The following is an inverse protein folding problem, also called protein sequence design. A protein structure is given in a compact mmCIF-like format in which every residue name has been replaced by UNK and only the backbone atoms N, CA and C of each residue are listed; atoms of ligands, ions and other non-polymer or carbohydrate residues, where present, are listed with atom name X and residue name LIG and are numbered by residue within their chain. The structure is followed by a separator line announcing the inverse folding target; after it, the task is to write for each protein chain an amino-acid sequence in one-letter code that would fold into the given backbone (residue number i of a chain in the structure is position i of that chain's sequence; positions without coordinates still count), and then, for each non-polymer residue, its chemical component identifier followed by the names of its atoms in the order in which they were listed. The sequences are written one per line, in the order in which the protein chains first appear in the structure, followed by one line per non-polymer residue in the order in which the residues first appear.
data_IF_456321883559
#
_entry.id   IF_456321883559
#
_cell.length_a   1.000
_cell.length_b   1.000
_cell.length_c   1.000
_cell.angle_alpha   90.00
_cell.angle_beta   90.00
_cell.angle_gamma   90.00
#
_symmetry.space_group_name_H-M   'P 1'
#
loop_
_entity.id
_entity.type
_entity.pdbx_description
1 polymer ?
#
# COMPACT_ATOMS: atom_id res chain seq x y z
N UNK A 1 -0.54 -19.81 -3.93
CA UNK A 1 -1.51 -19.03 -3.33
C UNK A 1 -1.25 -18.55 -1.88
N UNK A 2 -1.09 -17.06 -1.78
CA UNK A 2 -0.63 -16.76 -0.97
C UNK A 2 -1.21 -15.62 -0.34
N UNK A 3 -2.02 -15.88 0.79
CA UNK A 3 -2.98 -14.88 1.55
C UNK A 3 -2.08 -13.97 2.11
N UNK A 4 -1.92 -12.98 2.59
CA UNK A 4 -1.36 -11.94 3.27
C UNK A 4 -1.31 -12.40 4.83
N UNK A 5 -0.36 -12.83 5.81
CA UNK A 5 -0.19 -13.47 6.65
C UNK A 5 -1.18 -12.19 7.40
N UNK A 6 -1.77 -12.89 8.70
CA UNK A 6 -2.11 -11.70 9.90
C UNK A 6 -0.83 -11.46 10.93
N UNK A 7 -1.31 -10.30 10.51
CA UNK A 7 -0.38 -9.24 11.18
C UNK A 7 0.59 -9.15 12.54
N UNK A 8 -0.56 -10.14 13.37
CA UNK A 8 -0.33 -10.87 14.52
C UNK A 8 0.24 -11.87 14.40
N UNK A 9 0.74 -12.59 13.28
CA UNK A 9 1.45 -13.95 12.95
C UNK A 9 2.50 -13.14 12.67
N UNK A 10 2.74 -12.14 12.06
CA UNK A 10 4.49 -11.91 11.49
C UNK A 10 5.47 -11.81 13.11
N UNK A 11 6.27 -12.62 13.14
CA UNK A 11 6.78 -12.99 14.43
C UNK A 11 8.06 -10.94 14.34
N UNK A 12 8.59 -10.25 13.65
CA UNK A 12 8.97 -9.60 13.61
C UNK A 12 8.40 -8.21 14.07
N UNK A 13 8.91 -7.41 14.79
CA UNK A 13 9.05 -6.08 15.23
C UNK A 13 8.02 -5.16 14.09
N UNK A 14 7.00 -4.18 14.52
CA UNK A 14 5.84 -3.79 13.40
C UNK A 14 6.43 -2.69 13.00
N UNK A 15 7.54 -1.93 13.66
CA UNK A 15 8.81 -1.46 12.96
C UNK A 15 9.14 -2.27 11.62
N UNK A 16 9.61 -2.88 11.42
CA UNK A 16 10.27 -4.37 11.08
C UNK A 16 9.58 -4.52 9.60
N UNK A 17 8.42 -4.16 9.51
CA UNK A 17 7.00 -4.58 8.48
C UNK A 17 5.86 -4.02 7.45
N UNK A 18 6.13 -3.97 6.27
CA UNK A 18 5.17 -3.46 5.32
C UNK A 18 3.65 -4.11 5.59
N UNK A 19 2.91 -3.56 6.66
CA UNK A 19 1.88 -4.31 6.59
C UNK A 19 0.75 -3.82 5.22
N UNK A 20 0.15 -4.26 4.62
CA UNK A 20 -0.95 -3.65 3.68
C UNK A 20 -2.18 -3.03 3.64
N UNK A 21 -3.16 -2.19 4.15
CA UNK A 21 -4.44 -2.38 5.13
C UNK A 21 -5.19 -1.69 4.02
N UNK A 22 -6.74 -2.88 3.78
CA UNK A 22 -7.22 -1.84 3.59
C UNK A 22 -8.41 -1.49 4.45
N UNK A 23 -8.59 -0.38 4.96
CA UNK A 23 -9.36 0.48 6.14
C UNK A 23 -11.30 -0.01 5.60
N UNK A 24 -11.45 -0.80 6.64
CA UNK A 24 -12.64 -1.29 7.02
C UNK A 24 -12.98 -0.77 8.31
N UNK A 25 -14.27 -0.30 8.03
CA UNK A 25 -15.64 0.30 9.15
C UNK A 25 -15.69 -0.76 10.38
N UNK A 26 -15.70 -1.83 9.85
CA UNK A 26 -15.79 -3.14 10.75
C UNK A 26 -14.75 -4.15 11.10
N UNK A 27 -14.54 -4.23 12.28
CA UNK A 27 -13.06 -5.12 12.47
C UNK A 27 -13.83 -6.41 12.72
N UNK A 28 -14.96 -7.04 13.07
CA UNK A 28 -15.58 -8.30 13.21
C UNK A 28 -15.22 -8.71 11.15
N UNK A 29 -15.86 -7.70 10.67
CA UNK A 29 -14.83 -8.06 9.00
C UNK A 29 -13.53 -8.20 8.69
N UNK A 30 -13.11 -7.26 9.66
CA UNK A 30 -11.70 -7.09 9.17
C UNK A 30 -11.21 -8.58 9.44
N UNK A 31 -11.38 -8.82 10.75
CA UNK A 31 -10.71 -10.16 11.16
C UNK A 31 -11.27 -11.65 10.49
N UNK A 32 -12.81 -11.30 9.70
CA UNK A 32 -13.00 -12.72 9.18
C UNK A 32 -12.14 -12.26 7.32
N UNK A 33 -12.13 -11.42 7.26
CA UNK A 33 -11.27 -11.14 5.91
C UNK A 33 -9.98 -11.48 5.58
N UNK A 34 -8.87 -11.47 6.44
CA UNK A 34 -7.70 -12.03 6.83
C UNK A 34 -7.57 -13.33 7.28
N UNK A 35 -8.74 -14.50 7.00
CA UNK A 35 -8.62 -15.76 6.82
C UNK A 35 -8.40 -16.79 5.89
N UNK A 36 -7.88 -17.37 5.67
CA UNK A 36 -7.82 -18.30 4.16
C UNK A 36 -8.72 -18.47 3.63
N UNK A 37 -9.28 -17.85 2.50
CA UNK A 37 -10.45 -17.38 1.81
C UNK A 37 -10.88 -19.11 0.45
N UNK A 38 -11.49 -19.34 0.94
CA UNK A 38 -11.98 -19.97 -0.57
C UNK A 38 -12.19 -19.23 -1.49
N UNK A 39 -12.05 -19.56 -3.02
CA UNK A 39 -12.58 -19.55 -4.78
C UNK A 39 -13.95 -18.67 -4.36
N UNK A 40 -14.58 -20.18 -3.94
CA UNK A 40 -16.07 -19.73 -3.82
C UNK A 40 -16.52 -18.87 -3.48
N UNK A 41 -15.97 -18.07 -1.60
CA UNK A 41 -16.30 -17.67 -1.53
C UNK A 41 -15.72 -16.10 -1.70
N UNK A 42 -14.86 -16.22 -2.55
CA UNK A 42 -14.06 -14.81 -2.95
C UNK A 42 -14.92 -13.67 -3.03
N UNK A 43 -15.68 -13.54 -3.80
CA UNK A 43 -16.54 -12.98 -4.94
C UNK A 43 -17.89 -12.11 -3.63
N UNK A 44 -17.96 -12.93 -2.77
CA UNK A 44 -19.22 -12.54 -1.45
C UNK A 44 -18.48 -11.47 -0.42
N UNK A 45 -17.48 -12.22 -0.16
CA UNK A 45 -16.44 -11.27 0.77
C UNK A 45 -15.21 -9.98 0.07
N UNK A 46 -15.12 -10.30 -1.17
CA UNK A 46 -14.75 -8.96 -2.02
C UNK A 46 -16.32 -8.08 -1.86
N UNK A 47 -17.48 -7.99 -2.12
CA UNK A 47 -18.49 -7.37 -2.44
C UNK A 47 -18.22 -6.60 -0.28
N UNK A 48 -18.47 -7.45 0.26
CA UNK A 48 -18.24 -7.40 1.55
C UNK A 48 -17.25 -6.13 2.27
N UNK A 49 -16.02 -6.33 1.74
CA UNK A 49 -14.97 -5.50 1.68
C UNK A 49 -15.13 -4.17 1.38
N UNK A 50 -15.75 -3.88 0.08
CA UNK A 50 -15.98 -2.57 -0.59
C UNK A 50 -17.06 -1.96 0.31
N UNK A 51 -17.96 -2.60 -0.15
CA UNK A 51 -18.82 -2.27 0.95
C UNK A 51 -19.32 -1.20 2.62
N UNK A 52 -18.03 -2.33 3.00
CA UNK A 52 -17.53 -1.96 4.44
C UNK A 52 -16.07 -1.10 4.33
N UNK A 53 -15.51 -0.83 3.51
CA UNK A 53 -14.42 0.49 3.13
C UNK A 53 -14.95 1.93 4.32
N UNK A 54 -13.55 2.10 4.66
CA UNK A 54 -13.75 3.58 5.50
C UNK A 54 -13.11 4.33 4.97
N UNK A 55 -14.20 5.05 3.88
CA UNK A 55 -14.20 6.34 3.42
C UNK A 55 -13.78 7.75 3.98
N UNK A 56 -13.76 7.61 5.20
CA UNK A 56 -13.58 8.92 5.91
C UNK A 56 -12.04 8.76 6.38
N UNK A 57 -11.78 7.72 6.61
CA UNK A 57 -10.22 7.23 7.08
C UNK A 57 -9.74 7.37 5.71
N UNK A 58 -10.10 6.48 4.53
CA UNK A 58 -9.05 7.28 3.34
C UNK A 58 -9.00 8.56 2.70
N UNK A 59 -9.94 9.47 3.22
CA UNK A 59 -10.13 10.45 2.56
C UNK A 59 -8.95 11.43 3.82
N UNK A 60 -8.80 10.88 5.09
CA UNK A 60 -8.04 11.41 6.22
C UNK A 60 -6.61 11.08 5.92
N UNK A 61 -6.26 9.73 5.45
CA UNK A 61 -4.77 9.90 5.00
C UNK A 61 -4.78 9.82 3.84
N UNK A 62 -5.60 10.64 2.68
CA UNK A 62 -5.04 11.46 1.71
C UNK A 62 -5.02 13.06 1.89
N UNK A 63 -5.85 13.65 2.77
CA UNK A 63 -5.33 14.76 3.41
C UNK A 63 -4.08 14.94 3.83
N UNK A 64 -3.32 14.10 4.54
CA UNK A 64 -2.13 13.95 5.52
C UNK A 64 -1.20 13.90 4.78
N UNK A 65 -1.37 12.98 3.52
CA UNK A 65 -0.23 13.08 2.24
C UNK A 65 0.25 14.44 1.52
N UNK A 66 -1.89 14.90 1.27
CA UNK A 66 -1.20 16.40 0.88
C UNK A 66 -0.26 17.69 1.40
N UNK A 67 -0.34 17.19 2.89
CA UNK A 67 0.31 17.92 3.72
C UNK A 67 1.55 17.40 3.59
N UNK A 68 2.07 16.36 3.20
CA UNK A 68 4.20 16.98 3.22
C UNK A 68 4.06 17.41 2.21
N UNK A 69 5.21 18.14 1.81
CA UNK A 69 5.89 18.62 0.74
C UNK A 69 6.53 18.18 -0.58
N UNK A 70 6.32 18.47 -1.44
CA UNK A 70 6.40 18.11 -2.86
C UNK A 70 5.94 17.03 -3.63
N UNK A 71 4.41 17.08 -2.71
CA UNK A 71 2.95 16.15 -2.77
C UNK A 71 2.45 16.63 -4.42
N UNK A 72 2.57 15.87 -5.72
CA UNK A 72 1.83 16.22 -6.60
C UNK A 72 0.54 14.60 -6.64
N UNK A 73 -0.57 15.13 -5.63
CA UNK A 73 -1.52 13.93 -5.77
C UNK A 73 -3.04 14.51 -6.38
N UNK A 74 -2.62 14.45 -7.49
CA UNK A 74 -3.93 14.54 -8.60
C UNK A 74 -5.07 13.08 -9.09
N UNK A 75 -6.05 13.67 -8.66
CA UNK A 75 -7.33 13.24 -8.71
C UNK A 75 -7.64 12.35 -7.36
N UNK A 76 -8.50 11.32 -7.47
CA UNK A 76 -9.20 10.57 -6.62
C UNK A 76 -8.43 9.22 -6.18
N UNK A 77 -7.64 8.67 -6.95
CA UNK A 77 -6.98 7.37 -6.80
C UNK A 77 -7.76 6.91 -7.74
N UNK A 78 -7.97 5.05 -7.32
CA UNK A 78 -7.42 4.42 -6.42
C UNK A 78 -5.60 4.63 -5.90
N UNK A 79 -5.31 5.13 -5.04
CA UNK A 79 -3.81 4.89 -4.52
C UNK A 79 -3.61 3.92 -3.49
N UNK A 80 -2.30 3.68 -3.53
CA UNK A 80 -1.62 2.75 -2.68
C UNK A 80 -0.34 3.35 -2.01
N UNK A 81 -0.67 3.90 -0.55
CA UNK A 81 0.76 4.24 -0.05
C UNK A 81 1.30 3.59 0.68
N UNK A 82 2.78 3.79 0.91
CA UNK A 82 3.85 2.81 1.71
C UNK A 82 4.51 3.93 2.33
N UNK A 83 4.59 4.29 3.60
CA UNK A 83 5.54 5.21 4.60
C UNK A 83 6.80 4.46 4.54
N UNK A 84 7.33 5.15 4.52
CA UNK A 84 9.17 4.77 4.70
C UNK A 84 9.95 5.89 5.97
N UNK A 85 10.20 5.14 6.80
CA UNK A 85 10.20 3.68 7.40
C UNK A 85 8.58 3.35 7.38
N UNK A 86 8.15 2.25 7.94
CA UNK A 86 6.61 1.98 8.00
C UNK A 86 6.06 2.40 9.41
N UNK A 87 7.44 2.78 10.59
CA UNK A 87 6.81 3.24 11.70
C UNK A 87 6.38 4.81 11.76
N UNK A 88 6.57 5.58 10.83
CA UNK A 88 6.23 6.93 10.35
C UNK A 88 4.48 6.99 9.85
N UNK A 89 4.25 5.54 9.75
CA UNK A 89 2.44 5.73 9.34
C UNK A 89 1.84 6.63 10.82
N UNK A 90 0.89 8.57 10.34
CA UNK A 90 0.55 9.05 11.33
C UNK A 90 1.48 9.58 11.94
N UNK A 91 2.52 9.55 11.57
CA UNK A 91 3.47 10.39 12.21
C UNK A 91 3.78 11.89 11.34
N UNK A 92 5.31 12.53 11.40
CA UNK A 92 5.70 13.27 10.03
C UNK A 92 6.52 12.47 9.53
N UNK A 93 5.89 11.88 8.05
CA UNK A 93 7.30 10.99 7.08
C UNK A 93 8.02 11.96 6.66
N UNK A 94 9.72 10.94 6.58
CA UNK A 94 10.45 11.64 5.53
C UNK A 94 9.74 11.30 4.31
N UNK A 95 9.38 9.86 4.21
CA UNK A 95 9.14 9.81 2.53
C UNK A 95 8.17 8.87 2.45
N UNK A 96 7.22 8.89 1.23
CA UNK A 96 6.31 7.90 1.23
C UNK A 96 6.29 7.44 -0.15
N UNK A 97 6.62 6.01 -0.95
CA UNK A 97 6.25 5.66 -1.59
C UNK A 97 4.41 5.43 -2.34
N UNK A 98 3.87 6.21 -2.84
CA UNK A 98 3.13 6.08 -3.66
C UNK A 98 2.74 5.27 -4.88
N UNK A 99 1.75 4.39 -4.87
CA UNK A 99 1.36 3.55 -6.48
C UNK A 99 -0.15 4.20 -6.80
N UNK A 100 -0.36 5.07 -8.15
CA UNK A 100 -1.34 5.21 -8.39
C UNK A 100 -2.21 4.49 -9.55
N UNK A 101 -3.09 3.41 -8.93
CA UNK A 101 -3.66 2.87 -9.72
C UNK A 101 -4.88 3.47 -10.47
N UNK A 102 -5.03 5.12 -10.80
CA UNK A 102 -5.72 5.58 -11.53
C UNK A 102 -6.19 5.01 -12.98
N UNK A 103 -5.16 4.36 -13.78
CA UNK A 103 -5.22 4.29 -14.94
C UNK A 103 -5.19 2.17 -15.69
N UNK A 104 -5.86 1.75 -13.84
CA UNK A 104 -5.75 0.33 -13.71
C UNK A 104 -7.36 0.22 -14.01
N UNK A 105 -7.47 -0.35 -15.43
CA UNK A 105 -8.70 -0.41 -15.74
C UNK A 105 -9.49 -2.24 -15.49
N UNK A 106 -8.87 -2.98 -15.35
CA UNK A 106 -8.73 -4.78 -15.32
C UNK A 106 -8.01 -4.95 -14.41
N UNK A 107 -8.99 -6.33 -13.76
CA UNK A 107 -8.27 -7.10 -12.62
C UNK A 107 -6.96 -7.59 -13.03
N UNK A 108 -6.75 -8.02 -14.21
CA UNK A 108 -5.85 -8.47 -14.28
C UNK A 108 -4.38 -7.46 -14.44
N UNK A 109 -4.68 -6.15 -14.77
CA UNK A 109 -3.74 -5.52 -14.27
C UNK A 109 -3.70 -4.63 -13.22
N UNK A 110 -4.60 -5.09 -12.30
CA UNK A 110 -4.65 -4.79 -11.00
C UNK A 110 -3.76 -5.63 -10.03
N UNK A 111 -4.12 -6.92 -10.61
CA UNK A 111 -3.48 -8.22 -9.47
C UNK A 111 -1.92 -7.94 -10.00
N UNK A 112 -1.14 -7.67 -11.31
CA UNK A 112 0.06 -7.89 -11.77
C UNK A 112 0.38 -6.66 -10.81
N UNK A 113 0.14 -5.51 -10.40
CA UNK A 113 0.47 -4.27 -9.69
C UNK A 113 0.89 -4.96 -8.35
N UNK A 114 -0.67 -5.00 -7.69
CA UNK A 114 -0.21 -5.45 -6.21
C UNK A 114 0.51 -7.03 -5.99
N UNK A 115 0.47 -7.92 -6.99
CA UNK A 115 1.63 -8.71 -6.89
C UNK A 115 3.10 -8.31 -6.50
N UNK A 116 3.56 -7.27 -7.21
CA UNK A 116 4.91 -6.40 -7.63
C UNK A 116 4.56 -5.90 -6.47
N UNK A 117 4.00 -4.87 -5.81
CA UNK A 117 3.85 -4.58 -4.83
C UNK A 117 4.25 -5.32 -3.77
N UNK A 118 3.83 -6.54 -3.49
CA UNK A 118 4.09 -7.17 -2.32
C UNK A 118 5.33 -7.89 -2.94
N UNK A 119 5.57 -7.79 -3.84
CA UNK A 119 7.27 -8.99 -3.78
C UNK A 119 8.06 -7.86 -3.96
N UNK A 120 8.28 -6.65 -4.29
CA UNK A 120 9.13 -5.50 -4.36
C UNK A 120 9.47 -4.79 -3.50
N UNK A 121 8.31 -4.50 -2.27
CA UNK A 121 7.95 -3.19 -1.31
C UNK A 121 7.65 -3.35 -0.31
N UNK A 122 6.80 -4.57 0.02
CA UNK A 122 6.16 -5.22 1.03
C UNK A 122 7.15 -6.27 1.62
N UNK A 123 8.19 -7.11 0.88
CA UNK A 123 9.03 -7.73 1.88
C UNK A 123 10.29 -7.39 1.42
N UNK A 124 10.77 -5.88 0.82
CA UNK A 124 11.79 -5.13 0.96
C UNK A 124 12.31 -4.91 2.18
N UNK A 125 13.68 -5.11 3.23
CA UNK A 125 13.46 -5.14 4.25
C UNK A 125 14.78 -3.60 4.20
N UNK A 126 15.20 -3.20 3.29
CA UNK A 126 16.13 -2.07 2.61
C UNK A 126 15.13 -0.95 2.61
N UNK A 127 13.87 -0.58 2.48
CA UNK A 127 12.86 -0.14 2.79
C UNK A 127 12.20 -0.05 4.33
N UNK A 128 12.53 -0.77 5.04
CA UNK A 128 12.30 -0.59 6.61
C UNK A 128 13.54 0.00 7.39
N UNK A 129 14.65 0.44 6.76
CA UNK A 129 15.73 0.65 7.43
C UNK A 129 15.70 2.29 7.51
N UNK A 130 15.59 2.97 8.72
CA UNK A 130 15.85 3.96 8.93
C UNK A 130 17.11 4.38 8.29
N UNK A 131 17.57 6.20 7.83
CA UNK A 131 18.24 6.31 6.64
C UNK A 131 18.45 5.84 5.65
N UNK A 132 17.01 5.29 4.90
CA UNK A 132 17.57 4.89 3.70
C UNK A 132 17.59 6.08 2.75
N UNK A 133 18.62 5.62 1.90
CA UNK A 133 19.53 6.86 0.67
C UNK A 133 17.88 7.26 -0.34
N UNK A 134 18.14 8.02 -0.37
CA UNK A 134 17.02 8.76 -1.73
C UNK A 134 17.41 8.13 -2.98
N UNK A 135 18.34 8.10 -3.06
CA UNK A 135 19.03 7.68 -4.11
C UNK A 135 18.13 6.12 -4.44
N UNK A 136 18.17 5.01 -3.48
CA UNK A 136 17.48 3.67 -3.72
C UNK A 136 16.28 3.71 -3.80
N UNK A 137 15.29 4.50 -3.01
CA UNK A 137 14.01 5.12 -3.31
C UNK A 137 13.58 5.26 -4.43
N UNK A 138 14.61 5.90 -5.49
CA UNK A 138 14.64 6.56 -6.96
C UNK A 138 15.08 5.51 -7.68
N UNK A 139 15.77 4.73 -7.57
CA UNK A 139 16.29 3.31 -7.80
C UNK A 139 15.16 2.19 -8.17
N UNK A 140 14.25 2.49 -6.98
CA UNK A 140 12.92 1.43 -7.03
C UNK A 140 12.17 1.57 -7.68
N UNK A 141 11.70 2.85 -7.91
CA UNK A 141 11.02 3.96 -8.84
C UNK A 141 11.08 3.69 -9.70
N UNK A 142 12.49 3.85 -10.46
CA UNK A 142 12.53 3.69 -11.99
C UNK A 142 12.20 2.25 -12.40
N UNK A 143 12.89 1.45 -11.80
CA UNK A 143 12.76 -0.05 -11.70
C UNK A 143 11.31 -0.82 -11.81
N UNK A 144 10.57 -0.06 -10.69
CA UNK A 144 9.10 0.07 -11.27
C UNK A 144 8.53 0.58 -12.64
N UNK A 145 8.95 2.04 -12.70
CA UNK A 145 8.51 2.31 -13.96
C UNK A 145 9.02 1.42 -15.45
N UNK A 146 10.07 0.59 -15.57
CA UNK A 146 10.53 0.16 -16.37
C UNK A 146 9.69 -1.22 -16.70
N UNK A 147 9.42 -1.80 -15.73
CA UNK A 147 8.82 -3.11 -15.91
C UNK A 147 7.20 -2.62 -15.62
N UNK A 148 6.52 -1.59 -15.18
CA UNK A 148 4.66 -1.76 -15.34
C UNK A 148 4.39 -0.61 -16.25
N UNK A 149 5.55 0.36 -16.45
CA UNK A 149 4.71 1.52 -17.66
C UNK A 149 3.58 2.51 -16.35
N UNK A 150 2.59 2.11 -17.35
CA UNK A 150 1.44 2.89 -17.13
C UNK A 150 0.68 3.42 -16.14
N UNK A 151 1.13 2.34 -14.61
CA UNK A 151 1.07 2.61 -13.55
C UNK A 151 2.35 3.35 -12.31
N UNK A 152 2.14 4.54 -11.53
CA UNK A 152 3.04 5.49 -11.48
C UNK A 152 3.26 4.80 -10.06
N UNK A 153 4.69 4.35 -9.68
CA UNK A 153 5.27 4.59 -8.18
C UNK A 153 5.82 5.97 -8.59
N UNK A 154 5.97 6.61 -7.40
CA UNK A 154 6.02 7.82 -7.01
C UNK A 154 6.44 8.53 -5.39
N UNK A 155 7.54 8.91 -5.55
CA UNK A 155 8.03 8.72 -4.37
C UNK A 155 8.14 10.53 -3.94
N UNK A 156 7.37 10.67 -2.54
CA UNK A 156 7.18 12.04 -1.88
C UNK A 156 7.86 12.11 -0.62
N UNK A 157 7.91 13.83 -0.55
CA UNK A 157 8.47 14.26 0.57
C UNK A 157 10.47 14.22 0.11
N UNK A 158 10.44 13.72 -0.64
CA UNK A 158 12.06 14.09 -1.21
C UNK A 158 12.58 15.17 -1.40
N UNK A 159 13.60 16.18 -0.80
CA UNK A 159 14.14 16.92 -0.95
C UNK A 159 15.15 16.63 -2.69
#
# INVERSE_FOLDING_TARGET
MNSLPESSAVQQPRMDQFVTVWPLRDKSLATGLNRIMHRSEASSFCDRAINAYDVMYARKVIADVRAVKNTALDGRGPYLFGWIPADDFGKSPELILMLDLSRVTTYEQALVQLQSWQQKIATNEELLRRGLSVELARRIVRDWADQHGQAFLILIGAV
#
